data_IF_253677116354
#
_entry.id   IF_253677116354
#
_cell.length_a   1.000
_cell.length_b   1.000
_cell.length_c   1.000
_cell.angle_alpha   90.00
_cell.angle_beta   90.00
_cell.angle_gamma   90.00
#
_symmetry.space_group_name_H-M   'P 1'
#
loop_
_entity.id
_entity.type
_entity.pdbx_description
1 polymer ?
#
# COMPACT_ATOMS: atom_id res chain seq x y z
N UNK A 1 -0.30 -10.10 17.69
CA UNK A 1 -1.80 -11.24 17.71
C UNK A 1 -2.77 -11.34 18.58
N UNK A 2 -2.50 -11.65 20.00
CA UNK A 2 -3.88 -11.06 20.82
C UNK A 2 -4.97 -10.14 20.30
N UNK A 3 -4.85 -8.91 20.08
CA UNK A 3 -5.58 -7.45 19.84
C UNK A 3 -5.85 -7.75 18.43
N UNK A 4 -5.48 -8.54 17.81
CA UNK A 4 -6.08 -8.45 16.60
C UNK A 4 -7.35 -9.90 16.25
N UNK A 5 -6.59 -10.54 16.61
CA UNK A 5 -7.65 -11.74 16.69
C UNK A 5 -8.82 -11.93 17.45
N UNK A 6 -8.48 -10.56 18.52
CA UNK A 6 -10.30 -10.06 19.63
C UNK A 6 -10.73 -9.57 18.69
N UNK A 7 -10.22 -8.52 17.02
CA UNK A 7 -11.06 -7.79 15.96
C UNK A 7 -11.76 -8.98 15.98
N UNK A 8 -10.83 -10.14 15.00
CA UNK A 8 -11.34 -11.23 14.50
C UNK A 8 -13.15 -11.85 14.67
N UNK A 9 -12.37 -12.06 16.07
CA UNK A 9 -13.60 -12.97 16.74
C UNK A 9 -14.83 -12.08 16.55
N UNK A 10 -14.77 -10.80 16.82
CA UNK A 10 -15.79 -9.90 17.08
C UNK A 10 -16.35 -9.36 15.94
N UNK A 11 -15.87 -9.69 14.32
CA UNK A 11 -16.06 -9.29 13.33
C UNK A 11 -17.20 -11.20 12.62
N UNK A 12 -16.81 -12.01 13.41
CA UNK A 12 -17.30 -13.33 13.14
C UNK A 12 -18.56 -13.56 13.62
N UNK A 13 -18.74 -13.17 15.03
CA UNK A 13 -20.13 -13.56 15.04
C UNK A 13 -21.16 -12.60 14.69
N UNK A 14 -20.82 -11.97 13.55
CA UNK A 14 -21.77 -10.69 13.65
C UNK A 14 -22.64 -11.71 12.00
N UNK A 15 -22.01 -12.35 11.58
CA UNK A 15 -22.84 -12.95 10.54
C UNK A 15 -23.75 -14.52 9.97
N UNK A 16 -23.00 -15.14 11.41
CA UNK A 16 -22.98 -16.28 11.54
C UNK A 16 -24.67 -17.21 12.59
N UNK A 17 -24.86 -15.90 13.35
CA UNK A 17 -25.88 -16.55 14.43
C UNK A 17 -25.33 -17.39 15.48
N UNK A 18 -24.39 -18.03 15.75
CA UNK A 18 -23.78 -18.80 16.57
C UNK A 18 -23.40 -18.40 17.98
N UNK A 19 -23.74 -18.35 19.48
CA UNK A 19 -22.82 -18.63 20.27
C UNK A 19 -22.29 -19.53 20.36
N UNK A 20 -20.58 -19.19 20.00
CA UNK A 20 -19.95 -19.78 21.17
C UNK A 20 -18.83 -19.16 21.64
N UNK A 21 -19.06 -20.12 23.01
CA UNK A 21 -17.66 -19.44 24.21
C UNK A 21 -16.58 -19.68 24.09
N UNK A 22 -15.67 -18.76 24.29
CA UNK A 22 -14.46 -18.88 23.62
C UNK A 22 -13.44 -19.34 24.89
N UNK A 23 -13.86 -20.73 25.06
CA UNK A 23 -12.93 -21.44 26.34
C UNK A 23 -11.99 -22.47 25.45
N UNK A 24 -10.71 -22.71 24.98
CA UNK A 24 -10.01 -23.25 25.12
C UNK A 24 -8.80 -22.74 24.05
N UNK A 25 -7.69 -22.40 24.65
CA UNK A 25 -6.52 -22.90 23.76
C UNK A 25 -6.31 -24.02 22.55
N UNK A 26 -6.03 -24.06 21.55
CA UNK A 26 -5.94 -24.99 20.79
C UNK A 26 -5.06 -26.07 21.19
N UNK A 27 -4.47 -27.29 21.64
CA UNK A 27 -3.73 -27.95 21.88
C UNK A 27 -3.50 -28.52 20.33
N UNK A 28 -2.56 -28.77 20.23
CA UNK A 28 -1.61 -29.49 18.78
C UNK A 28 -2.58 -30.63 17.65
N UNK A 29 -3.93 -30.53 18.23
CA UNK A 29 -4.29 -32.04 17.82
C UNK A 29 -5.65 -32.02 17.23
N UNK A 30 -6.03 -30.79 16.87
CA UNK A 30 -7.98 -30.60 15.93
C UNK A 30 -7.16 -30.47 14.41
N UNK A 31 -7.64 -31.66 13.95
CA UNK A 31 -7.60 -31.64 12.52
C UNK A 31 -8.04 -30.54 11.48
N UNK A 32 -7.30 -30.10 10.46
CA UNK A 32 -7.09 -29.43 9.37
C UNK A 32 -9.12 -29.75 8.95
N UNK A 33 -9.65 -30.56 8.59
CA UNK A 33 -10.90 -30.71 8.39
C UNK A 33 -12.00 -30.24 8.75
N UNK A 34 -11.83 -30.43 10.49
CA UNK A 34 -12.75 -29.72 10.77
C UNK A 34 -13.03 -27.92 10.91
N UNK A 35 -12.22 -27.19 10.60
CA UNK A 35 -11.57 -26.11 10.39
C UNK A 35 -12.61 -25.95 9.03
N UNK A 36 -12.82 -26.81 8.14
CA UNK A 36 -13.07 -26.66 6.51
C UNK A 36 -14.78 -26.39 6.71
N UNK A 37 -15.41 -27.05 7.33
CA UNK A 37 -16.72 -26.65 7.63
C UNK A 37 -17.45 -25.78 8.29
N UNK A 38 -16.56 -25.17 9.40
CA UNK A 38 -16.98 -23.63 10.10
C UNK A 38 -16.58 -22.64 9.11
N UNK A 39 -16.12 -22.33 7.56
CA UNK A 39 -15.41 -21.62 6.76
C UNK A 39 -14.25 -20.83 7.45
N UNK A 40 -14.02 -21.01 8.90
CA UNK A 40 -12.41 -20.60 8.62
C UNK A 40 -11.44 -21.39 8.64
N UNK A 41 -10.24 -21.04 8.09
CA UNK A 41 -8.83 -21.70 7.97
C UNK A 41 -7.69 -20.90 8.18
N UNK A 42 -6.82 -21.00 9.19
CA UNK A 42 -5.45 -20.66 8.90
C UNK A 42 -4.42 -21.70 8.26
N UNK A 43 -3.64 -21.16 7.73
CA UNK A 43 -2.58 -21.76 6.60
C UNK A 43 -1.23 -20.76 7.06
N UNK A 44 -0.03 -21.42 5.79
CA UNK A 44 1.13 -20.77 5.88
C UNK A 44 0.94 -19.56 5.36
N UNK A 45 -0.11 -19.22 4.63
CA UNK A 45 0.03 -18.28 3.92
C UNK A 45 -1.20 -17.05 4.21
N UNK A 46 -1.96 -17.66 5.27
CA UNK A 46 -2.45 -16.13 6.21
C UNK A 46 -3.98 -17.12 6.72
N UNK A 47 -4.57 -16.37 7.24
CA UNK A 47 -6.40 -16.35 7.89
C UNK A 47 -7.38 -16.16 6.86
N UNK A 48 -8.07 -17.21 6.65
CA UNK A 48 -9.03 -16.86 5.66
C UNK A 48 -10.38 -17.23 6.50
N UNK A 49 -11.29 -16.05 6.02
CA UNK A 49 -12.35 -16.76 6.96
C UNK A 49 -13.43 -15.88 5.77
N UNK A 50 -14.71 -17.04 5.61
CA UNK A 50 -15.24 -17.55 4.25
C UNK A 50 -17.13 -17.53 5.59
N UNK A 51 -17.69 -16.20 4.83
CA UNK A 51 -19.21 -16.01 5.60
C UNK A 51 -19.84 -16.79 4.49
N UNK A 52 -21.13 -17.41 4.71
CA UNK A 52 -21.86 -18.21 3.76
C UNK A 52 -23.07 -16.92 3.38
N UNK A 53 -23.18 -16.40 2.08
CA UNK A 53 -24.17 -15.45 1.46
C UNK A 53 -23.27 -14.33 0.46
N UNK A 54 -23.69 -13.31 -0.06
CA UNK A 54 -23.43 -12.84 -0.65
C UNK A 54 -22.77 -11.60 -0.11
N UNK A 55 -22.22 -10.37 -0.30
CA UNK A 55 -22.72 -9.02 0.11
C UNK A 55 -24.22 -8.97 -0.08
N UNK A 56 -24.53 -8.12 1.15
CA UNK A 56 -24.98 -7.05 1.21
C UNK A 56 -25.76 -5.99 -0.18
N UNK A 57 -27.06 -6.32 -0.54
CA UNK A 57 -27.61 -5.53 -1.41
C UNK A 57 -27.07 -4.05 -1.42
N UNK A 58 -26.42 -3.39 -2.16
CA UNK A 58 -25.70 -1.85 -2.78
C UNK A 58 -24.09 -2.14 -2.31
N UNK A 59 -23.95 -3.19 -1.65
CA UNK A 59 -22.31 -3.55 -1.54
C UNK A 59 -21.45 -4.45 -2.47
N UNK A 60 -20.54 -4.19 -2.88
CA UNK A 60 -19.59 -4.78 -3.84
C UNK A 60 -18.21 -4.25 -3.32
N UNK A 61 -17.04 -4.86 -4.13
CA UNK A 61 -15.97 -5.12 -3.58
C UNK A 61 -15.16 -3.54 -3.95
N UNK A 62 -16.01 -2.99 -4.92
CA UNK A 62 -15.69 -1.31 -4.97
C UNK A 62 -16.12 -0.30 -4.19
N UNK A 63 -17.11 -0.46 -3.11
CA UNK A 63 -17.57 0.46 -3.00
C UNK A 63 -17.70 0.17 -1.20
N UNK A 64 -17.02 -0.86 -0.76
CA UNK A 64 -16.96 -1.65 0.67
C UNK A 64 -16.46 -0.73 1.74
N UNK A 65 -15.33 -0.04 1.16
CA UNK A 65 -14.77 1.07 1.98
C UNK A 65 -15.78 2.22 2.11
N UNK A 66 -16.75 2.22 1.59
CA UNK A 66 -17.33 3.54 1.30
C UNK A 66 -18.99 3.53 1.58
N UNK A 67 -19.43 2.24 1.92
CA UNK A 67 -20.80 1.89 1.68
C UNK A 67 -21.25 1.82 3.43
N UNK A 68 -22.32 2.75 3.54
CA UNK A 68 -22.65 2.63 4.75
C UNK A 68 -23.06 1.05 5.60
N UNK A 69 -22.29 0.98 6.65
CA UNK A 69 -22.97 -0.47 7.60
C UNK A 69 -24.79 -0.27 7.28
N UNK A 70 -25.20 -1.56 6.84
CA UNK A 70 -26.06 -2.28 6.72
C UNK A 70 -26.19 -3.63 7.32
N UNK A 71 -26.52 -4.07 8.56
CA UNK A 71 -26.87 -5.70 8.92
C UNK A 71 -27.92 -6.32 8.39
N UNK A 72 -27.68 -7.30 7.97
CA UNK A 72 -28.76 -8.61 7.16
C UNK A 72 -29.56 -8.77 8.71
N UNK A 73 -29.19 -8.77 9.31
CA UNK A 73 -30.28 -8.89 10.83
C UNK A 73 -29.74 -7.87 11.70
N UNK A 74 -30.99 -6.90 12.00
CA UNK A 74 -30.58 -6.13 12.75
C UNK A 74 -30.84 -6.08 14.48
N UNK A 75 -31.26 -6.95 14.44
CA UNK A 75 -31.50 -7.48 16.33
C UNK A 75 -30.36 -8.36 16.69
N UNK A 76 -30.06 -9.57 15.84
CA UNK A 76 -28.72 -9.87 15.91
C UNK A 76 -27.39 -8.63 16.31
N UNK A 77 -26.93 -8.02 15.58
CA UNK A 77 -26.18 -6.71 15.32
C UNK A 77 -26.34 -5.79 16.58
N UNK A 78 -27.51 -5.74 17.16
CA UNK A 78 -27.81 -4.81 18.48
C UNK A 78 -27.42 -5.67 19.71
N UNK A 79 -27.43 -6.66 19.33
CA UNK A 79 -26.94 -7.88 20.19
C UNK A 79 -25.94 -8.12 21.05
N UNK A 80 -25.35 -7.94 19.76
CA UNK A 80 -23.79 -8.35 19.48
C UNK A 80 -23.14 -6.68 19.87
N UNK A 81 -23.74 -6.28 19.30
CA UNK A 81 -23.19 -4.69 19.79
C UNK A 81 -23.68 -4.06 21.25
N UNK A 82 -24.37 -4.67 21.90
CA UNK A 82 -25.01 -4.53 23.54
C UNK A 82 -23.90 -5.29 23.94
N UNK A 83 -23.17 -6.41 23.87
CA UNK A 83 -22.37 -7.39 24.47
C UNK A 83 -21.23 -7.17 24.43
N UNK A 84 -20.36 -5.96 23.57
CA UNK A 84 -19.32 -5.81 23.50
C UNK A 84 -18.59 -6.59 22.45
N UNK A 85 -19.51 -7.00 21.64
CA UNK A 85 -18.60 -8.10 20.61
C UNK A 85 -18.61 -7.54 19.36
N UNK A 86 -19.57 -6.22 19.14
CA UNK A 86 -19.18 -5.26 17.54
C UNK A 86 -19.13 -4.06 17.70
N UNK A 87 -18.48 -3.48 17.05
CA UNK A 87 -18.65 -2.10 17.34
C UNK A 87 -20.32 -1.32 17.20
N UNK A 88 -20.19 -0.15 17.90
CA UNK A 88 -21.73 0.72 17.66
C UNK A 88 -22.31 1.00 16.13
N UNK A 89 -20.75 1.67 16.05
CA UNK A 89 -20.83 2.57 14.61
C UNK A 89 -20.84 1.61 13.45
N UNK A 90 -20.44 0.34 13.26
CA UNK A 90 -20.00 -0.45 12.18
C UNK A 90 -19.33 -0.83 11.15
N UNK A 91 -18.05 0.27 11.78
CA UNK A 91 -16.67 0.15 10.62
C UNK A 91 -16.04 -0.91 10.64
N UNK A 92 -16.98 -1.64 10.34
CA UNK A 92 -15.44 -3.45 10.99
C UNK A 92 -14.69 -3.56 10.02
N UNK A 93 -14.83 -3.53 8.81
CA UNK A 93 -14.48 -3.73 7.64
C UNK A 93 -12.80 -2.62 7.78
N UNK A 94 -13.12 -1.35 7.72
CA UNK A 94 -12.46 -0.40 8.40
C UNK A 94 -11.36 -0.71 9.05
N UNK A 95 -11.74 -1.13 10.30
CA UNK A 95 -11.11 -1.78 11.78
C UNK A 95 -9.97 -2.52 10.77
N UNK A 96 -10.51 -3.84 10.24
CA UNK A 96 -9.67 -4.58 9.71
C UNK A 96 -8.74 -4.24 8.79
N UNK A 97 -8.84 -3.32 7.61
CA UNK A 97 -7.71 -3.00 7.12
C UNK A 97 -6.95 -1.88 8.09
N UNK A 98 -7.49 -1.36 8.58
CA UNK A 98 -6.59 0.00 9.53
C UNK A 98 -5.61 -1.30 10.39
N UNK A 99 -5.98 -2.36 11.29
CA UNK A 99 -5.48 -3.40 11.64
C UNK A 99 -4.28 -4.21 10.99
N UNK A 100 -4.35 -4.00 9.83
CA UNK A 100 -3.33 -4.82 8.60
C UNK A 100 -2.08 -3.73 7.52
N UNK A 101 -2.80 -2.35 7.70
CA UNK A 101 -1.98 -0.85 6.93
C UNK A 101 -1.56 -0.78 7.77
N UNK A 102 -1.63 -0.50 9.38
CA UNK A 102 -1.08 0.08 10.22
C UNK A 102 0.72 -1.00 10.39
N UNK A 103 0.30 -1.63 10.56
CA UNK A 103 1.61 -2.39 10.43
C UNK A 103 2.35 -2.70 9.44
N UNK A 104 2.15 -2.45 8.41
CA UNK A 104 2.69 -2.56 6.83
C UNK A 104 2.05 -3.60 5.92
N UNK A 105 1.27 -4.62 6.39
CA UNK A 105 0.93 -5.59 5.95
C UNK A 105 0.08 -5.56 5.10
N UNK A 106 -0.26 -6.13 3.91
CA UNK A 106 -0.76 -5.84 2.64
C UNK A 106 -2.64 -5.87 3.27
N UNK A 107 -3.23 -5.07 2.66
CA UNK A 107 -4.98 -4.79 2.78
C UNK A 107 -5.52 -6.14 2.71
N UNK A 108 -6.58 -6.73 3.42
CA UNK A 108 -8.00 -7.79 3.03
C UNK A 108 -8.06 -7.73 1.81
N UNK A 109 -8.33 -9.20 1.49
CA UNK A 109 -8.38 -9.48 0.27
C UNK A 109 -9.39 -10.11 0.14
N UNK A 110 -10.52 -9.95 -0.43
CA UNK A 110 -11.80 -10.15 -1.03
C UNK A 110 -12.29 -10.83 -1.78
N UNK A 111 -11.50 -10.48 -2.86
CA UNK A 111 -11.34 -11.30 -4.17
C UNK A 111 -11.92 -12.92 -4.76
N UNK A 112 -12.06 -13.64 -3.22
CA UNK A 112 -12.84 -15.04 -3.16
C UNK A 112 -13.97 -14.58 -3.22
N UNK A 113 -14.88 -13.97 -2.88
CA UNK A 113 -15.97 -13.83 -2.77
C UNK A 113 -17.16 -13.16 -4.05
N UNK A 114 -18.24 -13.82 -4.01
CA UNK A 114 -18.96 -14.57 -4.47
C UNK A 114 -20.22 -14.25 -4.58
N UNK A 115 -21.76 -14.47 -5.37
CA UNK A 115 -23.08 -14.49 -5.25
C UNK A 115 -23.69 -15.04 -4.10
N UNK A 116 -22.08 -16.47 -3.45
CA UNK A 116 -22.88 -17.24 -2.29
C UNK A 116 -22.06 -16.78 -1.27
N UNK A 117 -21.32 -16.64 -1.53
CA UNK A 117 -20.16 -16.49 0.13
C UNK A 117 -19.45 -15.05 0.17
N UNK A 118 -18.98 -14.57 1.14
CA UNK A 118 -18.38 -13.59 1.63
C UNK A 118 -16.55 -14.12 2.25
N UNK A 119 -15.56 -13.90 1.15
CA UNK A 119 -14.51 -14.59 1.74
C UNK A 119 -13.47 -13.11 2.06
N UNK A 120 -12.83 -13.31 3.40
CA UNK A 120 -11.89 -12.12 3.41
C UNK A 120 -10.67 -12.96 3.88
N UNK A 121 -9.74 -12.99 3.14
CA UNK A 121 -8.22 -13.38 3.57
C UNK A 121 -7.34 -12.00 3.69
N UNK A 122 -6.06 -12.77 4.77
CA UNK A 122 -5.66 -11.71 5.44
C UNK A 122 -4.35 -12.15 5.57
N UNK A 123 -3.82 -12.39 5.17
CA UNK A 123 -1.65 -12.60 4.50
C UNK A 123 -1.01 -12.53 5.96
N UNK A 124 -0.39 -13.28 6.12
CA UNK A 124 0.65 -13.28 7.32
C UNK A 124 1.64 -13.44 7.14
N UNK A 125 1.91 -12.05 6.23
CA UNK A 125 3.63 -11.42 5.82
C UNK A 125 3.81 -10.74 7.45
N UNK A 126 5.09 -11.03 6.97
CA UNK A 126 6.17 -10.12 8.27
C UNK A 126 5.44 -8.75 8.85
N UNK A 127 5.07 -8.21 9.94
CA UNK A 127 5.14 -6.81 9.88
C UNK A 127 6.43 -5.82 9.71
N UNK A 128 5.67 -4.56 9.08
CA UNK A 128 6.81 -3.77 9.37
C UNK A 128 7.25 -2.68 10.27
N UNK A 129 7.80 -2.88 10.78
CA UNK A 129 7.98 -1.94 12.08
C UNK A 129 9.12 -0.56 11.87
N UNK A 130 9.36 -0.23 10.78
CA UNK A 130 9.86 0.66 10.26
C UNK A 130 8.28 1.97 9.68
N UNK A 131 7.67 1.13 8.68
CA UNK A 131 6.41 1.76 8.42
C UNK A 131 5.55 1.52 9.38
N UNK A 132 5.41 0.92 10.99
CA UNK A 132 4.36 1.47 11.77
C UNK A 132 4.81 2.93 12.75
N UNK A 133 6.54 2.46 13.03
CA UNK A 133 7.48 3.92 13.18
C UNK A 133 6.93 4.93 12.51
N UNK A 134 6.85 5.20 11.94
CA UNK A 134 6.49 6.65 11.16
C UNK A 134 5.34 6.82 11.21
N UNK A 135 4.24 5.97 10.89
CA UNK A 135 2.82 6.52 11.41
C UNK A 135 2.89 6.50 12.91
N UNK A 136 3.27 6.33 14.05
CA UNK A 136 3.00 6.42 15.07
C UNK A 136 4.01 8.00 15.58
N UNK A 137 4.86 7.99 14.55
CA UNK A 137 5.64 9.09 14.71
C UNK A 137 4.64 10.63 14.09
N UNK A 138 3.82 10.44 12.63
CA UNK A 138 3.09 11.13 12.29
C UNK A 138 1.61 11.68 13.32
N UNK A 139 1.43 10.11 13.68
CA UNK A 139 -0.11 10.23 14.75
C UNK A 139 0.50 11.46 15.83
N UNK A 140 1.68 11.14 16.77
CA UNK A 140 2.30 11.68 17.72
C UNK A 140 2.41 13.38 17.02
N UNK A 141 2.87 13.81 16.14
CA UNK A 141 3.02 15.10 16.02
C UNK A 141 1.76 15.56 15.22
N UNK A 142 0.73 15.25 14.58
CA UNK A 142 -0.57 15.90 14.57
C UNK A 142 -1.66 15.72 15.80
N UNK A 143 -1.31 14.85 16.58
CA UNK A 143 -2.22 14.32 17.93
C UNK A 143 -3.52 13.86 17.04
N UNK A 144 -3.15 13.03 16.31
CA UNK A 144 -4.28 12.39 16.01
C UNK A 144 -4.37 11.42 15.32
N UNK A 145 -4.93 10.05 15.39
CA UNK A 145 -5.12 9.06 14.21
C UNK A 145 -4.92 9.09 13.12
N UNK A 146 -3.93 8.67 12.37
CA UNK A 146 -3.96 8.08 10.95
C UNK A 146 -5.34 7.78 10.59
N UNK A 147 -5.62 8.71 9.50
CA UNK A 147 -6.80 8.24 9.05
C UNK A 147 -6.62 7.22 7.72
N UNK A 148 -7.69 6.68 7.40
CA UNK A 148 -7.45 5.15 6.91
C UNK A 148 -6.90 5.19 5.49
N UNK A 149 -7.85 6.16 4.83
CA UNK A 149 -7.40 6.05 3.43
C UNK A 149 -5.82 6.67 3.36
N UNK A 150 -5.02 7.49 4.22
CA UNK A 150 -3.84 7.57 4.51
C UNK A 150 -2.84 6.33 4.58
N UNK A 151 -3.66 5.54 5.39
CA UNK A 151 -3.11 4.60 5.50
C UNK A 151 -3.35 3.25 4.34
N UNK A 152 -4.45 3.26 3.48
CA UNK A 152 -4.26 3.09 2.16
C UNK A 152 -3.67 3.44 1.08
N UNK A 153 -3.40 4.63 1.26
CA UNK A 153 -2.59 4.95 0.17
C UNK A 153 -0.71 4.81 0.26
N UNK A 154 -0.27 4.74 1.15
CA UNK A 154 0.60 4.89 2.10
C UNK A 154 1.39 3.09 1.40
N UNK A 155 0.36 2.08 1.99
CA UNK A 155 0.60 0.62 1.51
C UNK A 155 0.61 0.47 0.01
N UNK A 156 -0.29 1.18 -0.66
CA UNK A 156 -0.26 1.19 -1.96
C UNK A 156 1.19 1.62 -2.65
N UNK A 157 1.34 2.86 -2.33
CA UNK A 157 2.58 2.94 -2.36
C UNK A 157 4.49 2.59 -2.56
N UNK A 158 3.59 1.67 -1.14
CA UNK A 158 5.05 0.74 -0.52
C UNK A 158 4.89 -0.66 -1.76
N UNK A 159 4.12 -1.10 -2.01
CA UNK A 159 3.67 -1.94 -2.94
C UNK A 159 4.06 -1.90 -3.77
N UNK A 160 3.76 -0.94 -4.77
CA UNK A 160 3.76 -0.48 -5.93
C UNK A 160 4.79 0.87 -6.44
N UNK A 161 5.64 0.64 -6.86
CA UNK A 161 7.10 1.71 -6.93
C UNK A 161 6.52 3.38 -7.44
N UNK A 162 5.39 3.60 -8.22
CA UNK A 162 4.80 4.98 -8.50
C UNK A 162 3.45 4.76 -8.94
N UNK A 163 2.66 5.32 -8.99
CA UNK A 163 1.00 5.51 -8.90
C UNK A 163 0.79 6.90 -9.54
N UNK A 164 -0.44 6.70 -9.92
CA UNK A 164 -0.94 8.08 -10.63
C UNK A 164 -2.51 8.16 -9.53
N UNK A 165 -2.83 9.06 -9.84
CA UNK A 165 -4.26 9.43 -8.35
C UNK A 165 -5.72 8.12 -8.84
N UNK A 166 -5.71 8.13 -10.11
CA UNK A 166 -6.78 7.16 -10.52
C UNK A 166 -6.30 5.91 -10.12
N UNK A 167 -5.44 5.19 -9.69
CA UNK A 167 -4.84 4.11 -8.78
C UNK A 167 -5.40 3.94 -7.58
N UNK A 168 -5.21 5.21 -6.92
CA UNK A 168 -5.35 5.56 -5.45
C UNK A 168 -6.70 5.54 -5.44
N UNK A 169 -7.62 6.79 -6.44
CA UNK A 169 -9.16 6.13 -6.40
C UNK A 169 -9.55 5.11 -6.02
N UNK A 170 -9.32 3.92 -7.05
CA UNK A 170 -9.79 2.59 -6.64
C UNK A 170 -9.20 2.05 -5.58
N UNK A 171 -8.15 2.27 -5.16
CA UNK A 171 -7.76 1.62 -3.82
C UNK A 171 -8.64 2.22 -2.66
N UNK A 172 -9.12 3.43 -2.53
CA UNK A 172 -9.55 4.29 -1.56
C UNK A 172 -11.31 3.77 -1.49
N UNK A 173 -11.63 3.88 -2.57
CA UNK A 173 -13.08 4.15 -3.25
C UNK A 173 -13.47 4.93 -3.11
N UNK A 174 -12.69 6.48 -3.44
CA UNK A 174 -13.32 7.74 -3.18
C UNK A 174 -13.17 8.49 -4.69
N UNK A 175 -13.89 9.79 -4.31
CA UNK A 175 -13.69 10.48 -5.98
C UNK A 175 -12.37 10.79 -5.94
N UNK A 176 -11.93 11.20 -7.04
CA UNK A 176 -10.26 11.91 -7.33
C UNK A 176 -10.10 12.93 -6.17
N UNK A 177 -11.25 14.05 -6.05
CA UNK A 177 -11.02 15.27 -5.39
C UNK A 177 -10.74 14.68 -4.22
N UNK A 178 -11.42 13.61 -3.26
CA UNK A 178 -11.37 13.33 -1.98
C UNK A 178 -9.96 12.33 -2.12
N UNK A 179 -9.73 11.61 -2.78
CA UNK A 179 -8.23 11.48 -2.96
C UNK A 179 -6.83 12.17 -2.80
N UNK A 180 -7.59 13.12 -3.47
CA UNK A 180 -6.78 14.38 -4.26
C UNK A 180 -6.36 15.48 -2.86
N UNK A 181 -7.14 15.32 -2.11
CA UNK A 181 -6.77 15.89 -0.40
C UNK A 181 -5.93 15.83 0.06
N UNK A 182 -6.07 14.44 0.34
CA UNK A 182 -5.62 13.04 1.53
C UNK A 182 -4.51 12.87 0.65
N UNK A 183 -3.99 12.56 -0.60
CA UNK A 183 -2.55 12.50 -1.23
C UNK A 183 -1.99 13.54 -0.43
N UNK A 184 -2.50 15.04 -1.00
CA UNK A 184 -1.52 16.31 -1.11
C UNK A 184 -1.28 16.42 0.49
N UNK A 185 -2.41 16.69 1.23
CA UNK A 185 -1.80 16.09 3.23
C UNK A 185 -0.24 14.96 3.37
N UNK A 186 -0.55 13.79 2.47
CA UNK A 186 0.90 13.17 2.93
C UNK A 186 1.87 13.79 1.78
N UNK A 187 1.74 14.74 1.09
CA UNK A 187 3.09 15.46 0.27
C UNK A 187 3.43 16.17 0.96
N UNK A 188 2.63 17.26 2.05
CA UNK A 188 3.31 18.23 2.98
C UNK A 188 3.64 17.65 4.12
N UNK A 189 2.98 16.52 4.50
CA UNK A 189 3.76 15.74 5.59
C UNK A 189 4.92 15.33 5.66
N UNK A 190 5.53 15.21 4.04
CA UNK A 190 6.54 14.36 3.44
C UNK A 190 6.85 12.89 3.89
N UNK A 191 5.54 12.37 3.77
CA UNK A 191 5.50 10.97 3.72
C UNK A 191 5.47 10.08 2.54
N UNK A 192 5.12 11.50 1.60
CA UNK A 192 5.22 11.12 -0.28
C UNK A 192 5.65 11.82 -0.96
N UNK A 193 6.42 11.89 -2.04
CA UNK A 193 6.61 12.32 -3.12
C UNK A 193 6.14 12.66 -4.29
N UNK A 194 5.64 13.66 -4.74
CA UNK A 194 5.02 13.84 -5.93
C UNK A 194 6.11 14.72 -6.89
N UNK A 195 5.86 13.72 -8.59
CA UNK A 195 6.66 13.82 -9.30
C UNK A 195 6.17 14.12 -11.11
N UNK A 196 5.92 15.07 -11.38
CA UNK A 196 5.66 15.68 -12.94
C UNK A 196 4.35 17.12 -12.24
N UNK A 197 3.53 17.21 -13.54
CA UNK A 197 2.19 18.23 -12.85
C UNK A 197 1.63 17.08 -14.15
N UNK A 198 0.34 18.00 -13.90
CA UNK A 198 -0.94 17.83 -14.62
C UNK A 198 -1.49 16.32 -14.50
N UNK A 199 -2.15 15.62 -15.67
CA UNK A 199 -3.11 14.67 -15.35
C UNK A 199 -1.97 13.17 -15.57
N UNK A 200 -0.80 13.54 -15.45
CA UNK A 200 0.42 12.63 -15.85
C UNK A 200 1.18 12.65 -14.14
N UNK A 201 0.88 13.22 -13.06
CA UNK A 201 1.56 13.19 -11.73
C UNK A 201 1.52 12.23 -10.75
N UNK A 202 3.06 12.15 -10.57
CA UNK A 202 3.05 10.33 -10.51
C UNK A 202 3.22 10.77 -8.84
N UNK A 203 3.14 9.94 -7.67
CA UNK A 203 3.51 9.50 -6.73
C UNK A 203 4.48 8.41 -6.14
N UNK A 204 5.00 8.97 -5.28
CA UNK A 204 6.34 7.50 -4.39
C UNK A 204 6.13 8.19 -3.53
N UNK A 205 6.00 6.53 -2.21
CA UNK A 205 6.36 6.87 -0.99
C UNK A 205 8.22 7.57 -0.50
N UNK A 206 7.80 8.23 0.57
CA UNK A 206 9.03 9.55 0.44
C UNK A 206 10.34 8.55 0.92
N UNK A 207 11.76 8.96 0.32
CA UNK A 207 12.36 8.77 0.98
C UNK A 207 13.33 8.07 2.55
N UNK A 208 12.11 9.56 3.10
CA UNK A 208 12.34 9.73 4.87
C UNK A 208 12.00 8.33 5.44
N UNK A 209 11.03 7.74 5.08
CA UNK A 209 9.97 6.50 5.84
C UNK A 209 11.65 5.51 5.93
N UNK A 210 12.49 5.13 4.83
CA UNK A 210 13.32 4.20 4.86
C UNK A 210 14.48 4.36 5.20
N UNK A 211 14.79 5.63 5.74
CA UNK A 211 16.22 6.08 5.99
C UNK A 211 16.66 5.84 7.95
N UNK A 212 15.86 5.61 8.30
CA UNK A 212 16.12 4.98 9.57
C UNK A 212 16.03 3.57 9.94
N UNK A 213 15.22 2.78 9.51
CA UNK A 213 14.95 1.15 9.08
C UNK A 213 16.39 0.76 8.80
N UNK A 214 17.70 1.16 8.28
CA UNK A 214 18.70 0.69 7.54
C UNK A 214 18.57 -0.14 6.25
N UNK A 215 17.33 -0.08 5.50
CA UNK A 215 17.16 -0.35 4.11
C UNK A 215 17.25 0.41 3.21
N UNK A 216 18.16 1.34 3.35
CA UNK A 216 18.76 2.44 2.28
C UNK A 216 18.65 1.59 1.18
N UNK A 217 19.07 0.53 0.75
CA UNK A 217 19.05 -0.43 -0.44
C UNK A 217 17.61 -0.52 -1.39
N UNK A 218 16.28 -0.46 -0.39
CA UNK A 218 15.23 -0.74 -0.67
C UNK A 218 14.76 0.73 -1.64
N UNK A 219 14.76 1.39 -0.71
CA UNK A 219 13.92 2.92 -1.33
C UNK A 219 14.89 3.21 -2.76
N UNK A 220 15.67 3.40 -3.02
CA UNK A 220 17.02 3.29 -4.07
C UNK A 220 16.98 2.55 -5.39
N UNK A 221 15.81 1.40 -4.81
CA UNK A 221 15.56 -0.02 -5.91
C UNK A 221 14.15 0.48 -6.59
N UNK A 222 13.35 1.31 -5.74
CA UNK A 222 11.74 1.63 -5.52
C UNK A 222 11.33 2.89 -6.10
N UNK A 223 12.07 4.34 -5.45
CA UNK A 223 11.62 5.52 -6.29
C UNK A 223 12.00 5.66 -7.72
N UNK A 224 12.69 4.48 -7.96
CA UNK A 224 13.84 5.09 -9.36
C UNK A 224 14.62 6.45 -9.07
N UNK A 225 15.67 6.06 -10.32
CA UNK A 225 16.14 7.00 -9.60
C UNK A 225 16.30 8.15 -9.50
N UNK A 226 16.87 8.71 -8.22
CA UNK A 226 16.54 10.70 -7.90
C UNK A 226 17.71 11.48 -9.10
N UNK A 227 17.21 12.56 -9.88
CA UNK A 227 17.63 13.07 -10.69
C UNK A 227 19.48 13.56 -10.14
N UNK A 228 19.62 13.27 -8.73
CA UNK A 228 21.36 12.95 -8.67
C UNK A 228 21.82 11.74 -8.59
N UNK A 229 20.86 10.52 -8.62
CA UNK A 229 21.47 9.04 -8.77
C UNK A 229 21.15 9.10 -10.49
N UNK A 230 20.28 9.81 -10.72
CA UNK A 230 20.29 9.30 -12.59
C UNK A 230 22.13 9.92 -13.27
N UNK A 231 22.17 11.32 -12.45
CA UNK A 231 23.33 11.96 -12.89
C UNK A 231 24.84 11.00 -12.19
N UNK A 232 24.90 10.27 -11.20
CA UNK A 232 25.72 9.52 -10.48
C UNK A 232 25.91 8.22 -11.40
N UNK A 233 25.05 7.60 -12.06
CA UNK A 233 25.03 6.70 -13.09
C UNK A 233 25.40 6.90 -14.14
N UNK A 234 25.00 7.98 -14.95
CA UNK A 234 25.60 8.64 -16.28
C UNK A 234 26.64 8.51 -15.98
N UNK A 235 27.65 8.78 -14.67
CA UNK A 235 28.59 9.81 -14.96
C UNK A 235 29.44 8.43 -14.39
N UNK A 236 29.43 7.50 -13.49
CA UNK A 236 29.83 5.75 -13.28
C UNK A 236 29.98 4.82 -14.78
N UNK A 237 28.63 5.19 -15.47
CA UNK A 237 28.98 4.37 -16.64
C UNK A 237 29.54 4.98 -17.14
N UNK A 238 30.22 6.16 -17.69
CA UNK A 238 30.39 6.81 -18.48
C UNK A 238 32.15 6.84 -18.09
N UNK A 239 32.33 6.45 -16.60
CA UNK A 239 33.63 6.09 -16.11
C UNK A 239 34.37 4.87 -16.53
N UNK A 240 33.56 3.58 -16.77
CA UNK A 240 33.62 2.11 -16.85
C UNK A 240 33.54 1.68 -18.07
N UNK A 241 32.99 2.67 -18.91
CA UNK A 241 32.87 2.15 -20.39
C UNK A 241 33.48 3.42 -21.65
N UNK A 242 33.69 4.50 -21.18
CA UNK A 242 34.33 5.43 -21.66
C UNK A 242 33.53 6.58 -22.47
N UNK A 243 32.32 6.18 -22.73
CA UNK A 243 31.24 6.96 -23.48
C UNK A 243 29.79 6.54 -22.91
N UNK A 244 29.10 7.25 -23.51
CA UNK A 244 27.65 6.81 -23.38
C UNK A 244 26.55 7.64 -24.06
N UNK A 245 25.39 7.05 -25.24
CA UNK A 245 24.55 7.27 -25.80
C UNK A 245 22.90 7.75 -25.30
N UNK A 246 22.52 8.54 -25.17
CA UNK A 246 20.74 8.90 -24.77
C UNK A 246 20.08 7.78 -25.16
N UNK A 247 20.29 6.78 -26.16
CA UNK A 247 19.62 5.47 -25.92
C UNK A 247 19.58 5.02 -24.82
N UNK A 248 21.24 4.90 -24.79
CA UNK A 248 21.80 3.90 -23.34
C UNK A 248 21.83 5.04 -21.88
N UNK A 249 21.11 6.26 -21.73
CA UNK A 249 20.72 6.82 -20.84
C UNK A 249 19.59 6.79 -20.24
N UNK A 250 18.61 6.83 -21.50
CA UNK A 250 16.98 6.20 -21.29
C UNK A 250 17.05 4.98 -20.62
N UNK A 251 18.01 3.85 -20.93
CA UNK A 251 17.45 2.82 -21.04
C UNK A 251 18.12 2.68 -19.42
N UNK A 252 19.04 2.65 -18.93
CA UNK A 252 19.80 2.84 -17.60
C UNK A 252 19.30 3.78 -16.84
N UNK A 253 18.83 4.65 -17.07
CA UNK A 253 18.08 5.60 -15.73
C UNK A 253 16.51 5.51 -16.13
N UNK A 254 15.56 4.80 -16.84
CA UNK A 254 14.42 3.95 -17.18
C UNK A 254 13.75 6.12 -17.53
N UNK A 255 14.34 6.51 -18.41
CA UNK A 255 13.93 7.81 -18.72
C UNK A 255 13.01 7.87 -19.77
N UNK A 256 11.86 8.54 -20.19
CA UNK A 256 11.61 8.73 -21.84
C UNK A 256 12.99 9.29 -22.53
N UNK A 257 13.36 9.50 -24.01
CA UNK A 257 13.90 10.06 -24.34
C UNK A 257 14.11 11.87 -24.84
N UNK A 258 12.90 12.28 -24.46
CA UNK A 258 13.24 14.05 -23.69
C UNK A 258 13.74 13.83 -22.53
N UNK A 259 13.63 13.19 -21.38
CA UNK A 259 13.84 13.21 -20.23
C UNK A 259 15.67 12.80 -20.15
N UNK A 260 16.21 12.08 -21.13
CA UNK A 260 17.15 11.57 -20.73
C UNK A 260 17.91 12.89 -21.47
N UNK A 261 17.42 12.97 -22.75
CA UNK A 261 18.11 14.58 -23.24
C UNK A 261 17.98 15.80 -22.89
N UNK A 262 17.18 16.19 -21.45
CA UNK A 262 17.26 17.36 -20.64
C UNK A 262 18.18 17.04 -19.46
N UNK A 263 18.44 15.58 -18.79
CA UNK A 263 19.65 15.18 -18.24
C UNK A 263 20.99 15.67 -18.42
N UNK A 264 21.08 15.01 -19.97
CA UNK A 264 22.66 14.97 -20.48
C UNK A 264 22.69 16.46 -21.04
N UNK A 265 21.86 17.26 -21.22
CA UNK A 265 21.90 18.71 -21.13
C UNK A 265 22.26 19.48 -19.88
N UNK A 266 21.64 19.10 -18.77
CA UNK A 266 21.89 19.71 -17.57
C UNK A 266 23.55 19.30 -17.09
N UNK A 267 24.00 17.87 -16.96
CA UNK A 267 25.07 17.39 -17.40
C UNK A 267 26.30 18.02 -17.68
N UNK A 268 25.85 18.54 -19.30
CA UNK A 268 26.79 19.31 -20.19
C UNK A 268 26.96 20.93 -19.60
N UNK A 269 25.97 21.41 -19.87
CA UNK A 269 25.78 23.34 -19.21
C UNK A 269 26.60 22.84 -17.89
N UNK A 270 26.60 21.65 -16.53
CA UNK A 270 27.29 22.31 -15.42
C UNK A 270 28.81 21.76 -15.28
N UNK A 271 28.85 20.96 -16.93
CA UNK A 271 30.54 20.74 -17.49
C UNK A 271 31.39 19.49 -16.67
N UNK A 272 30.17 18.44 -16.66
CA UNK A 272 30.28 17.19 -15.90
C UNK A 272 30.74 16.23 -17.37
N UNK A 273 30.14 16.48 -18.17
CA UNK A 273 30.10 15.48 -19.55
C UNK A 273 30.50 16.58 -20.55
N UNK A 274 31.01 15.93 -21.85
CA UNK A 274 30.95 16.80 -22.96
C UNK A 274 30.75 15.81 -24.22
N UNK A 275 30.48 16.84 -24.88
CA UNK A 275 28.81 16.18 -26.06
C UNK A 275 30.15 15.70 -27.49
N UNK A 276 30.33 14.81 -28.31
CA UNK A 276 30.84 14.47 -29.79
C UNK A 276 29.86 14.15 -30.36
N UNK A 277 29.85 14.73 -31.39
CA UNK A 277 29.32 14.27 -32.73
C UNK A 277 27.82 14.72 -32.53
N UNK A 278 26.75 14.82 -33.80
CA UNK A 278 25.33 15.42 -33.66
C UNK A 278 24.42 14.50 -34.20
N UNK A 279 23.74 14.43 -33.64
CA UNK A 279 22.15 13.41 -33.58
C UNK A 279 22.10 12.61 -33.83
N UNK A 280 21.93 11.62 -34.30
CA UNK A 280 21.95 10.34 -33.92
C UNK A 280 23.50 9.72 -33.88
N UNK A 281 24.51 10.46 -34.04
CA UNK A 281 25.65 9.81 -33.79
C UNK A 281 26.39 10.89 -32.45
N UNK A 282 25.34 11.38 -32.14
CA UNK A 282 25.91 12.30 -30.30
C UNK A 282 26.20 10.92 -29.53
N UNK A 283 27.25 11.02 -29.02
CA UNK A 283 27.78 10.13 -28.06
C UNK A 283 28.58 11.19 -26.59
N UNK A 284 28.38 10.86 -25.54
CA UNK A 284 28.58 11.74 -24.37
C UNK A 284 30.14 10.93 -23.32
N UNK A 285 31.35 11.69 -23.01
CA UNK A 285 32.42 11.22 -22.01
C UNK A 285 32.38 12.27 -21.18
N UNK A 286 33.60 11.80 -20.52
CA UNK A 286 33.72 12.31 -19.29
C UNK A 286 34.42 13.80 -19.32
N UNK A 287 34.12 14.91 -18.45
CA UNK A 287 35.21 16.39 -19.12
C UNK A 287 35.87 16.43 -18.05
N UNK A 288 37.42 16.32 -19.22
CA UNK A 288 38.40 16.51 -18.00
C UNK A 288 38.46 17.74 -17.48
#
# INVERSE_FOLDING_TARGET
MSKALDILYKVLDFQSGSLLTASEKPTSALKRDDWIEKGEWLDDDGLSISNPGSFVEGVTLANLLVTEPRPRNPLLADIVKRIGLAERTGRGIDRIFEGLLRYGRPAPDYGRSDATSVVVQMSNTGSDLGFLETVLREEERTGRSMPLDSLIILSRLRQERRLIITDLTHSTQKTEQATRVTIETLVEAGLVDAHGSGRGRTYTLSAKLYRKAGQKAGYIRQAGFDAIQQEQMVLRYIGENGSIKRAEVAELCRLSMPQAYHLLKRLKDSGKIQQHGVKRHAFYTQKS
#
